data_IF_930599470956
#
_entry.id   IF_930599470956
#
_cell.length_a   1.000
_cell.length_b   1.000
_cell.length_c   1.000
_cell.angle_alpha   90.00
_cell.angle_beta   90.00
_cell.angle_gamma   90.00
#
_symmetry.space_group_name_H-M   'P 1'
#
loop_
_entity.id
_entity.type
_entity.pdbx_description
1 polymer ?
#
# COMPACT_ATOMS: atom_id res chain seq x y z
N UNK A 1 -22.97 7.70 -0.59
CA UNK A 1 -21.24 8.08 -0.61
C UNK A 1 -21.15 6.77 -1.75
N UNK A 2 -20.17 7.12 -2.63
CA UNK A 2 -19.55 6.20 -3.36
C UNK A 2 -18.73 5.08 -2.61
N UNK A 3 -18.49 3.41 -3.18
CA UNK A 3 -17.19 3.18 -2.13
C UNK A 3 -16.29 2.45 -3.30
N UNK A 4 -14.92 1.67 -2.74
CA UNK A 4 -14.26 1.05 -3.71
C UNK A 4 -15.10 0.34 -4.88
N UNK A 5 -16.10 -0.72 -4.29
CA UNK A 5 -16.85 -1.06 -5.59
C UNK A 5 -17.33 -0.39 -6.43
N UNK A 6 -17.89 0.90 -6.54
CA UNK A 6 -18.76 1.49 -7.00
C UNK A 6 -17.61 2.31 -8.20
N UNK A 7 -16.54 2.66 -7.57
CA UNK A 7 -14.91 2.95 -8.27
C UNK A 7 -14.97 1.70 -9.48
N UNK A 8 -14.58 0.26 -8.85
CA UNK A 8 -14.77 -0.91 -9.69
C UNK A 8 -15.68 -0.84 -11.24
N UNK A 9 -16.69 -0.93 -10.96
CA UNK A 9 -17.93 -0.83 -11.58
C UNK A 9 -17.44 0.11 -12.55
N UNK A 10 -17.41 1.98 -12.02
CA UNK A 10 -17.25 2.78 -13.15
C UNK A 10 -16.29 2.41 -14.24
N UNK A 11 -15.20 2.38 -13.63
CA UNK A 11 -13.82 2.05 -14.57
C UNK A 11 -14.39 0.81 -15.33
N UNK A 12 -14.75 -0.06 -14.75
CA UNK A 12 -15.18 -1.57 -15.72
C UNK A 12 -16.05 -0.98 -16.75
N UNK A 13 -16.62 0.03 -16.95
CA UNK A 13 -17.75 0.68 -17.91
C UNK A 13 -17.18 1.15 -18.81
N UNK A 14 -15.98 1.47 -18.77
CA UNK A 14 -15.79 2.44 -19.76
C UNK A 14 -16.03 3.67 -19.71
N UNK A 15 -16.91 4.12 -19.09
CA UNK A 15 -17.54 5.46 -19.22
C UNK A 15 -16.68 6.73 -18.29
N UNK A 16 -15.86 6.65 -17.86
CA UNK A 16 -14.82 7.44 -16.87
C UNK A 16 -13.70 7.08 -17.34
N UNK A 17 -13.07 8.59 -16.90
CA UNK A 17 -11.26 8.28 -17.08
C UNK A 17 -10.71 9.41 -16.37
N UNK A 18 -9.73 9.39 -15.90
CA UNK A 18 -8.60 10.03 -15.03
C UNK A 18 -7.70 10.99 -14.96
N UNK A 19 -7.61 11.84 -14.23
CA UNK A 19 -6.33 12.99 -14.19
C UNK A 19 -5.66 13.15 -13.46
N UNK A 20 -4.76 13.04 -13.04
CA UNK A 20 -3.71 12.79 -11.84
C UNK A 20 -4.18 14.72 -11.43
N UNK A 21 -4.54 14.86 -10.44
CA UNK A 21 -4.23 16.16 -9.50
C UNK A 21 -3.08 16.80 -8.38
N UNK A 22 -3.37 15.53 -7.95
CA UNK A 22 -2.18 14.96 -6.72
C UNK A 22 -1.51 14.49 -6.74
N UNK A 23 -0.04 14.40 -6.14
CA UNK A 23 0.30 13.01 -6.01
C UNK A 23 1.24 12.76 -4.94
N UNK A 24 1.69 12.00 -3.86
CA UNK A 24 2.14 11.80 -2.70
C UNK A 24 2.62 13.06 -1.77
N UNK A 25 1.94 12.97 -0.71
CA UNK A 25 2.76 13.79 0.71
C UNK A 25 3.17 14.91 0.50
N UNK A 26 2.71 16.27 -0.20
CA UNK A 26 2.53 17.24 0.33
C UNK A 26 1.58 18.15 -0.82
N UNK A 27 0.66 18.42 0.21
CA UNK A 27 -0.10 19.44 -0.86
C UNK A 27 0.09 20.35 -1.16
N UNK A 28 -0.35 21.05 -2.51
CA UNK A 28 0.48 22.14 -3.39
C UNK A 28 1.69 21.43 -4.04
N UNK A 29 2.33 20.34 -3.83
CA UNK A 29 3.49 20.21 -4.56
C UNK A 29 3.26 20.14 -6.53
N UNK A 30 3.90 20.45 -7.22
CA UNK A 30 3.65 20.67 -8.84
C UNK A 30 4.02 19.39 -9.02
N UNK A 31 2.98 18.96 -9.61
CA UNK A 31 3.07 17.47 -10.66
C UNK A 31 3.82 17.68 -11.81
N UNK A 32 4.63 16.72 -12.00
CA UNK A 32 5.73 17.05 -13.07
C UNK A 32 4.49 16.99 -14.29
N UNK A 33 5.12 17.44 -15.24
CA UNK A 33 4.39 17.44 -16.64
C UNK A 33 3.95 16.48 -17.14
N UNK A 34 4.62 15.23 -17.04
CA UNK A 34 4.47 14.24 -17.57
C UNK A 34 3.09 13.12 -16.84
N UNK A 35 2.97 13.43 -15.96
CA UNK A 35 2.28 13.23 -14.54
C UNK A 35 0.75 14.07 -15.13
N UNK A 36 0.86 15.02 -15.52
CA UNK A 36 -0.63 16.11 -16.16
C UNK A 36 -1.18 14.92 -17.18
N UNK A 37 -2.47 15.92 -16.99
CA UNK A 37 -3.67 14.83 -18.54
C UNK A 37 -4.38 13.91 -18.00
N UNK A 38 -4.98 13.66 -18.72
CA UNK A 38 -6.54 12.55 -18.87
C UNK A 38 -5.67 11.49 -19.64
N UNK A 39 -6.15 10.49 -18.51
CA UNK A 39 -5.98 9.20 -18.74
C UNK A 39 -7.17 8.17 -18.86
N UNK A 40 -7.29 7.24 -19.80
CA UNK A 40 -8.33 6.43 -19.93
C UNK A 40 -7.86 4.95 -19.63
N UNK A 41 -8.48 4.40 -19.19
CA UNK A 41 -8.90 3.45 -18.75
C UNK A 41 -8.83 1.71 -19.57
N UNK A 42 -7.98 1.37 -19.98
CA UNK A 42 -7.68 0.03 -20.75
C UNK A 42 -8.47 -1.49 -20.26
N UNK A 43 -7.99 -1.08 -19.31
CA UNK A 43 -8.55 -2.49 -18.62
C UNK A 43 -8.71 -2.40 -17.12
N UNK A 44 -9.67 -3.03 -16.66
CA UNK A 44 -9.76 -3.33 -15.57
C UNK A 44 -9.71 -4.93 -14.77
N UNK A 45 -8.63 -5.28 -13.95
CA UNK A 45 -9.26 -6.51 -13.67
C UNK A 45 -9.26 -6.80 -11.87
N UNK A 46 -9.10 -7.85 -10.82
CA UNK A 46 -9.45 -7.71 -9.74
C UNK A 46 -8.66 -7.32 -8.67
N UNK A 47 -7.58 -6.67 -9.50
CA UNK A 47 -6.32 -6.15 -8.67
C UNK A 47 -5.60 -5.03 -8.89
N UNK A 48 -6.07 -4.18 -10.16
CA UNK A 48 -5.70 -3.40 -11.07
C UNK A 48 -6.36 -2.46 -11.99
N UNK A 49 -6.13 -1.40 -12.30
CA UNK A 49 -6.69 -0.69 -13.37
C UNK A 49 -5.58 -0.15 -14.18
N UNK A 50 -5.48 -0.96 -15.99
CA UNK A 50 -4.44 -0.22 -16.67
C UNK A 50 -4.78 0.83 -17.15
N UNK A 51 -4.07 2.23 -16.89
CA UNK A 51 -4.07 3.78 -17.42
C UNK A 51 -3.32 3.79 -18.70
N UNK A 52 -3.28 4.69 -19.80
CA UNK A 52 -2.86 5.21 -20.85
C UNK A 52 -3.27 6.68 -21.17
N UNK A 53 -1.85 6.90 -21.04
CA UNK A 53 -1.64 8.23 -21.77
C UNK A 53 -2.24 8.73 -23.38
N UNK A 54 -2.09 10.12 -23.65
CA UNK A 54 -2.91 10.71 -25.10
C UNK A 54 -1.69 10.53 -26.17
N UNK A 55 -0.59 10.14 -25.31
CA UNK A 55 0.74 9.67 -26.27
C UNK A 55 0.94 8.95 -25.80
N UNK A 56 0.35 7.54 -25.75
CA UNK A 56 0.31 6.46 -25.68
C UNK A 56 1.26 5.83 -24.37
N UNK A 57 1.81 6.18 -23.34
CA UNK A 57 2.29 5.68 -22.15
C UNK A 57 1.36 5.16 -21.69
N UNK A 58 1.75 3.49 -20.77
CA UNK A 58 0.58 2.98 -20.32
C UNK A 58 1.07 2.78 -18.46
N UNK A 59 0.65 2.83 -17.21
CA UNK A 59 0.50 2.67 -16.30
C UNK A 59 -0.55 2.15 -15.25
N UNK A 60 -0.58 1.49 -14.48
CA UNK A 60 -1.23 0.57 -13.59
C UNK A 60 -0.81 1.38 -12.47
N UNK A 61 -2.51 1.02 -11.75
CA UNK A 61 -3.07 1.58 -11.03
C UNK A 61 -3.58 0.34 -9.83
N UNK A 62 -2.89 0.25 -8.99
CA UNK A 62 -3.31 -1.10 -7.73
C UNK A 62 -4.31 -0.44 -7.26
N UNK A 63 -5.42 -1.40 -6.98
CA UNK A 63 -6.57 -1.01 -5.95
C UNK A 63 -6.13 -1.04 -4.74
N UNK A 64 -5.74 -0.16 -3.54
CA UNK A 64 -5.65 -0.05 -2.19
C UNK A 64 -6.80 -0.47 -1.35
N UNK A 65 -6.65 -1.19 -0.13
CA UNK A 65 -7.62 -1.00 0.49
C UNK A 65 -8.73 -0.39 0.73
N UNK A 66 -9.98 -0.95 1.26
CA UNK A 66 -11.12 0.00 1.17
C UNK A 66 -10.89 1.38 1.84
N UNK A 67 -10.65 1.17 3.14
CA UNK A 67 -10.05 2.59 4.11
C UNK A 67 -9.12 3.33 3.40
N UNK A 68 -8.52 3.31 2.86
CA UNK A 68 -7.52 4.07 2.26
C UNK A 68 -8.14 4.52 0.89
N UNK A 69 -9.27 4.51 0.20
CA UNK A 69 -9.48 5.09 -1.42
C UNK A 69 -10.93 5.81 -0.77
N UNK A 70 -11.39 6.92 -1.27
CA UNK A 70 -12.28 7.96 -1.30
C UNK A 70 -12.54 8.57 -2.53
N UNK A 71 -13.98 7.94 -3.06
CA UNK A 71 -14.74 8.01 -4.19
C UNK A 71 -16.41 8.71 -4.33
N UNK A 72 -16.26 9.50 -5.46
CA UNK A 72 -17.80 10.23 -5.19
C UNK A 72 -18.28 10.41 -6.33
N UNK A 73 -17.73 9.63 -7.57
CA UNK A 73 -17.82 10.14 -8.53
C UNK A 73 -17.29 11.22 -10.10
N UNK A 74 -16.58 12.09 -9.24
CA UNK A 74 -15.93 13.21 -9.73
C UNK A 74 -14.75 13.23 -9.08
N UNK A 75 -14.29 13.14 -8.05
CA UNK A 75 -12.56 12.65 -7.52
C UNK A 75 -12.58 11.31 -7.25
N UNK A 76 -11.12 11.10 -6.83
CA UNK A 76 -10.79 9.63 -6.46
C UNK A 76 -9.74 10.53 -5.32
N UNK A 77 -9.73 9.78 -4.11
CA UNK A 77 -8.89 9.88 -3.31
C UNK A 77 -8.06 8.90 -3.14
N UNK A 78 -6.86 8.03 -3.32
CA UNK A 78 -6.17 7.26 -2.49
C UNK A 78 -5.09 7.68 -1.88
N UNK A 79 -5.16 7.48 -0.30
CA UNK A 79 -4.76 7.45 0.78
C UNK A 79 -3.43 6.61 0.92
N UNK A 80 -2.26 6.89 1.70
CA UNK A 80 -1.26 5.95 1.90
C UNK A 80 -1.29 5.27 3.52
N UNK A 81 -0.83 4.29 3.86
CA UNK A 81 -1.13 3.67 5.22
C UNK A 81 -0.66 4.61 6.10
N UNK A 82 -1.15 4.95 7.13
CA UNK A 82 -1.53 5.60 8.33
C UNK A 82 -0.40 4.54 9.39
N UNK A 83 0.32 5.52 10.36
CA UNK A 83 1.07 4.84 11.35
C UNK A 83 0.48 4.60 12.77
N UNK A 84 0.16 3.63 13.05
CA UNK A 84 -0.77 3.17 14.68
C UNK A 84 0.48 2.89 15.59
N UNK A 85 0.13 3.39 16.97
CA UNK A 85 0.70 2.23 17.57
C UNK A 85 0.76 0.40 17.88
N UNK A 86 1.79 0.10 18.17
CA UNK A 86 1.36 -1.09 18.64
C UNK A 86 0.39 -1.38 19.85
N UNK A 87 -0.57 -2.30 19.53
CA UNK A 87 -1.38 -2.76 21.00
C UNK A 87 -0.09 -3.64 21.36
N UNK A 88 -0.80 -3.95 22.75
CA UNK A 88 0.07 -4.89 24.21
C UNK A 88 0.31 -6.29 23.43
N UNK A 89 -0.55 -6.94 22.87
CA UNK A 89 -0.23 -7.99 22.21
C UNK A 89 0.98 -8.09 20.87
N UNK A 90 0.83 -7.42 20.02
CA UNK A 90 1.60 -7.15 18.90
C UNK A 90 3.15 -6.59 19.50
N UNK A 91 3.13 -5.85 20.46
CA UNK A 91 5.08 -5.83 21.42
C UNK A 91 5.14 -7.05 21.23
N UNK A 92 4.22 -7.88 22.71
CA UNK A 92 4.52 -9.08 22.94
C UNK A 92 4.69 -9.91 22.42
N UNK A 93 4.62 -10.53 21.02
CA UNK A 93 4.78 -10.87 19.55
C UNK A 93 5.97 -10.68 19.17
N UNK A 94 6.02 -9.34 19.04
CA UNK A 94 7.36 -9.10 18.53
C UNK A 94 8.87 -9.47 19.49
N UNK A 95 8.28 -9.00 20.73
CA UNK A 95 9.69 -9.36 21.54
C UNK A 95 9.71 -11.06 21.81
N UNK A 96 8.47 -11.92 21.47
CA UNK A 96 9.22 -13.19 21.87
C UNK A 96 9.60 -13.04 20.24
N UNK A 97 9.60 -12.94 19.22
CA UNK A 97 9.90 -13.05 18.23
C UNK A 97 11.81 -12.40 17.79
N UNK A 98 11.99 -11.57 18.74
CA UNK A 98 13.15 -11.00 18.75
C UNK A 98 13.72 -12.05 19.67
N UNK A 99 13.35 -12.40 20.68
CA UNK A 99 13.92 -13.78 21.64
C UNK A 99 14.45 -15.00 20.42
N UNK A 100 13.91 -15.33 19.53
CA UNK A 100 13.51 -16.16 18.41
C UNK A 100 14.92 -15.64 17.74
N UNK A 101 14.96 -14.62 17.43
CA UNK A 101 16.06 -13.98 16.54
C UNK A 101 17.63 -14.20 16.77
N UNK A 102 17.47 -13.42 18.32
CA UNK A 102 18.94 -13.16 18.77
C UNK A 102 19.64 -14.56 19.08
N UNK A 103 18.46 -15.82 19.72
CA UNK A 103 19.11 -16.81 19.60
C UNK A 103 19.44 -17.87 18.31
N UNK A 104 18.87 -17.31 17.63
CA UNK A 104 19.13 -17.84 15.69
C UNK A 104 20.82 -17.03 15.75
N UNK A 105 21.04 -15.47 16.09
CA UNK A 105 22.44 -15.33 15.74
C UNK A 105 22.64 -15.62 16.66
N UNK A 106 22.88 -16.25 17.75
CA UNK A 106 23.64 -16.50 18.75
C UNK A 106 24.32 -17.78 18.35
N UNK A 107 23.43 -18.98 17.94
CA UNK A 107 23.75 -20.01 17.09
C UNK A 107 24.89 -19.93 15.57
N UNK A 108 24.44 -18.91 14.80
CA UNK A 108 24.80 -18.77 13.94
C UNK A 108 25.69 -17.66 13.69
N UNK A 109 26.25 -17.36 14.53
CA UNK A 109 27.15 -15.91 14.58
C UNK A 109 27.74 -15.17 12.53
N UNK A 110 28.30 -15.89 11.96
CA UNK A 110 28.57 -15.69 10.40
C UNK A 110 27.96 -15.78 9.76
N UNK A 111 26.32 -15.80 10.29
CA UNK A 111 24.91 -15.74 8.86
C UNK A 111 24.69 -17.43 8.14
N UNK A 112 23.67 -17.35 7.86
CA UNK A 112 23.62 -18.87 7.61
C UNK A 112 22.87 -18.09 6.22
N UNK A 113 22.97 -19.69 5.02
CA UNK A 113 22.33 -19.32 3.84
C UNK A 113 20.40 -19.19 4.04
N UNK A 114 19.90 -18.67 3.02
CA UNK A 114 18.94 -17.92 3.29
C UNK A 114 17.56 -18.55 3.65
N UNK A 115 17.80 -20.01 2.72
CA UNK A 115 16.47 -21.04 3.22
C UNK A 115 16.72 -21.48 4.33
N UNK A 116 17.57 -22.05 5.16
CA UNK A 116 17.73 -22.14 6.53
C UNK A 116 17.32 -21.04 7.31
N UNK A 117 17.68 -19.54 7.29
CA UNK A 117 16.98 -18.80 8.28
C UNK A 117 15.25 -18.75 7.89
N UNK A 118 14.94 -19.01 6.67
CA UNK A 118 13.65 -19.26 6.13
C UNK A 118 12.52 -19.83 6.99
N UNK A 119 13.40 -21.34 6.75
CA UNK A 119 12.80 -22.51 7.40
C UNK A 119 12.76 -22.51 9.06
N UNK A 120 13.81 -21.60 9.91
CA UNK A 120 13.85 -21.18 11.04
C UNK A 120 12.62 -20.42 11.66
N UNK A 121 12.37 -19.41 10.98
CA UNK A 121 11.26 -18.22 10.84
C UNK A 121 9.93 -18.90 10.72
N UNK A 122 9.95 -20.03 9.79
CA UNK A 122 8.20 -20.39 10.04
C UNK A 122 7.29 -21.05 11.06
N UNK A 123 8.50 -21.14 12.09
CA UNK A 123 8.16 -21.17 13.62
C UNK A 123 7.27 -20.42 14.22
N UNK A 124 7.30 -18.91 13.26
CA UNK A 124 6.20 -17.77 13.83
C UNK A 124 5.04 -18.05 14.50
N UNK A 125 5.32 -17.31 15.63
CA UNK A 125 3.64 -17.49 16.43
C UNK A 125 2.61 -16.79 16.01
N UNK A 126 3.14 -15.80 14.92
CA UNK A 126 2.29 -14.62 14.84
C UNK A 126 1.97 -14.46 13.21
N UNK A 127 1.40 -15.40 12.79
CA UNK A 127 0.51 -15.97 11.02
C UNK A 127 0.25 -14.46 10.30
N UNK A 128 -0.32 -13.31 11.13
CA UNK A 128 -1.28 -11.95 11.21
C UNK A 128 0.02 -11.15 10.74
N UNK A 129 1.66 -11.33 11.37
CA UNK A 129 2.47 -10.56 10.99
C UNK A 129 3.04 -11.32 9.77
N UNK A 130 2.53 -11.02 8.99
CA UNK A 130 2.90 -11.37 7.56
C UNK A 130 4.58 -11.05 7.34
N UNK A 131 5.66 -11.90 7.38
CA UNK A 131 6.88 -11.43 7.16
C UNK A 131 7.11 -10.81 8.20
N UNK A 132 7.88 -10.99 9.55
CA UNK A 132 8.62 -10.83 10.14
C UNK A 132 10.00 -9.74 10.11
N UNK A 133 10.62 -9.85 9.22
CA UNK A 133 11.35 -9.33 8.44
C UNK A 133 10.98 -8.06 7.49
N UNK A 134 9.91 -7.87 7.12
CA UNK A 134 8.89 -6.81 6.63
C UNK A 134 8.70 -5.99 8.20
N UNK A 135 8.12 -6.64 8.76
CA UNK A 135 7.62 -5.70 10.13
C UNK A 135 8.98 -5.55 11.03
N UNK A 136 10.00 -5.65 11.04
CA UNK A 136 11.03 -5.36 11.77
C UNK A 136 11.31 -4.14 10.72
N UNK A 137 11.94 -4.38 9.06
CA UNK A 137 12.68 -3.79 8.72
C UNK A 137 11.68 -2.29 8.31
N UNK A 138 10.72 -2.64 7.84
CA UNK A 138 9.86 -1.49 7.73
C UNK A 138 8.87 -0.68 8.92
N UNK A 139 8.87 -1.47 10.12
CA UNK A 139 8.13 -0.73 10.34
C UNK A 139 8.17 -0.90 12.15
N UNK A 140 9.35 -1.49 13.29
CA UNK A 140 10.35 -1.77 13.78
C UNK A 140 11.04 -0.36 14.27
N UNK A 141 11.41 0.38 12.56
CA UNK A 141 12.00 1.52 12.84
C UNK A 141 11.03 2.84 13.03
N UNK A 142 9.89 2.42 12.98
CA UNK A 142 9.54 3.86 13.58
C UNK A 142 8.85 3.61 14.63
N UNK A 143 10.11 3.82 15.72
CA UNK A 143 9.45 4.04 17.23
C UNK A 143 8.45 2.97 17.80
N UNK A 144 8.29 1.64 17.20
CA UNK A 144 7.04 0.97 17.74
C UNK A 144 5.41 1.46 17.13
N UNK A 145 5.75 1.93 15.84
CA UNK A 145 4.35 2.23 15.45
C UNK A 145 4.52 1.33 14.20
N UNK A 146 3.44 0.44 13.48
CA UNK A 146 2.68 -0.19 12.47
C UNK A 146 2.11 0.77 11.45
N UNK A 147 2.42 0.29 10.21
CA UNK A 147 1.44 0.85 8.99
C UNK A 147 0.55 -0.14 8.78
N UNK A 148 -0.71 0.15 8.97
CA UNK A 148 -2.27 0.31 9.26
C UNK A 148 -3.23 0.17 7.94
N UNK A 149 -3.63 -0.46 7.37
CA UNK A 149 -4.16 -0.34 5.75
C UNK A 149 -5.59 -0.36 6.45
N UNK A 150 -6.20 0.06 7.68
CA UNK A 150 -7.59 0.84 8.15
C UNK A 150 -7.42 2.43 8.71
N UNK A 151 -5.62 3.05 8.44
CA UNK A 151 -5.42 4.17 9.10
C UNK A 151 -4.91 4.92 7.80
N UNK A 152 -5.68 5.84 7.96
CA UNK A 152 -5.07 7.35 6.14
C UNK A 152 -3.78 7.80 7.15
N UNK A 153 -2.83 7.27 5.92
CA UNK A 153 -1.52 8.24 6.33
C UNK A 153 -1.89 10.12 5.64
N UNK A 154 -0.58 10.59 5.63
CA UNK A 154 -0.79 12.09 5.20
C UNK A 154 -0.70 12.44 3.53
N UNK A 155 -0.14 10.99 2.99
CA UNK A 155 0.40 11.18 1.57
C UNK A 155 -1.03 10.79 0.57
N UNK A 156 -0.91 11.28 -0.70
CA UNK A 156 -2.32 11.16 -1.17
C UNK A 156 -2.13 10.98 -2.47
N UNK A 157 -2.69 10.35 -3.40
CA UNK A 157 -2.80 10.45 -4.61
C UNK A 157 -4.21 10.87 -5.05
N UNK A 158 -4.64 11.84 -5.55
CA UNK A 158 -6.05 12.61 -6.24
C UNK A 158 -6.02 12.79 -7.60
N UNK A 159 -7.58 12.33 -8.10
CA UNK A 159 -7.48 12.26 -9.26
C UNK A 159 -8.83 13.02 -9.53
N UNK A 160 -9.47 13.72 -10.58
CA UNK A 160 -10.31 14.42 -11.21
C UNK A 160 -11.21 12.87 -11.86
N UNK A 161 -12.36 12.88 -12.01
CA UNK A 161 -12.75 11.68 -12.32
C UNK A 161 -14.19 12.64 -13.34
N UNK A 162 -14.02 12.34 -14.92
CA UNK A 162 -14.71 12.54 -16.06
C UNK A 162 -14.93 11.44 -16.67
N UNK A 163 -16.26 11.97 -17.20
CA UNK A 163 -17.01 11.43 -18.19
C UNK A 163 -16.58 11.18 -19.58
N UNK A 164 -16.87 10.24 -19.94
CA UNK A 164 -16.04 9.86 -21.63
C UNK A 164 -16.99 9.73 -22.57
#
# INVERSE_FOLDING_TARGET
MKTLADFKRDAASGKIKLEMVERFGKTGEEIPERCRGIRTIQSVNTVEIMLETADGLTSSLVFPPAKLIEYDGKSLTIYERGERDLTEQERKILADWQKIEDDYYRQNPYGDAYWKKKDYFKKCPCPWLDGYETVKGKYYNYKGKILDNQVRGNAILKYNVYEQ
#
